data_IF_581772166140
#
_entry.id   IF_581772166140
#
_cell.length_a   1.000
_cell.length_b   1.000
_cell.length_c   1.000
_cell.angle_alpha   90.00
_cell.angle_beta   90.00
_cell.angle_gamma   90.00
#
_symmetry.space_group_name_H-M   'P 1'
#
loop_
_entity.id
_entity.type
_entity.pdbx_description
1 polymer ?
#
# COMPACT_ATOMS: atom_id res chain seq x y z
N UNK A 1 -9.99 -49.93 17.45
CA UNK A 1 -11.51 -49.14 18.31
C UNK A 1 -10.45 -48.00 18.70
N UNK A 2 -10.31 -46.62 18.21
CA UNK A 2 -10.29 -45.28 18.82
C UNK A 2 -10.32 -44.68 18.16
N UNK A 3 -11.25 -42.99 18.11
CA UNK A 3 -11.75 -42.41 17.01
C UNK A 3 -10.80 -41.74 16.33
N UNK A 4 -9.91 -41.29 15.72
CA UNK A 4 -9.36 -40.30 15.08
C UNK A 4 -10.00 -38.84 14.49
N UNK A 5 -10.17 -38.30 15.24
CA UNK A 5 -11.25 -36.83 15.36
C UNK A 5 -10.91 -36.09 14.18
N UNK A 6 -11.67 -35.99 12.81
CA UNK A 6 -11.58 -36.02 11.70
C UNK A 6 -11.25 -33.80 11.86
N UNK A 7 -10.42 -33.34 12.15
CA UNK A 7 -9.99 -31.90 11.98
C UNK A 7 -9.77 -32.03 10.26
N UNK A 8 -10.62 -31.29 9.40
CA UNK A 8 -10.20 -30.78 8.06
C UNK A 8 -9.02 -29.67 8.22
N UNK A 9 -7.70 -30.96 7.69
CA UNK A 9 -6.69 -30.44 7.11
C UNK A 9 -6.88 -29.00 6.05
N UNK A 10 -7.98 -28.21 6.49
CA UNK A 10 -8.58 -27.27 5.01
C UNK A 10 -8.47 -25.83 5.88
N UNK A 11 -8.09 -25.12 6.71
CA UNK A 11 -8.04 -24.18 7.70
C UNK A 11 -7.42 -23.26 8.48
N UNK A 12 -5.87 -23.11 8.18
CA UNK A 12 -5.18 -22.67 8.72
C UNK A 12 -3.22 -22.72 8.65
N UNK A 13 -3.04 -23.52 8.05
CA UNK A 13 -1.62 -23.29 8.00
C UNK A 13 -0.57 -22.84 6.74
N UNK A 14 -1.62 -22.39 5.75
CA UNK A 14 -0.73 -22.39 4.10
C UNK A 14 -1.14 -20.81 3.86
N UNK A 15 -1.86 -19.66 4.63
CA UNK A 15 -2.03 -17.99 4.65
C UNK A 15 -0.64 -17.87 3.76
N UNK A 16 0.10 -18.28 3.06
CA UNK A 16 1.43 -17.47 2.81
C UNK A 16 1.34 -16.06 2.78
N UNK A 17 1.88 -15.01 3.76
CA UNK A 17 2.02 -13.76 3.53
C UNK A 17 2.37 -13.27 2.49
N UNK A 18 3.27 -14.31 2.24
CA UNK A 18 4.58 -13.93 1.07
C UNK A 18 3.36 -13.71 -0.19
N UNK A 19 2.12 -14.24 -1.04
CA UNK A 19 2.14 -14.13 -1.79
C UNK A 19 1.44 -12.04 -1.68
N UNK A 20 2.48 -11.84 -1.99
CA UNK A 20 2.52 -9.70 -2.40
C UNK A 20 1.75 -9.83 -3.77
N UNK A 21 0.31 -9.02 -3.31
CA UNK A 21 -0.21 -9.02 -4.62
C UNK A 21 0.24 -8.25 -5.39
N UNK A 22 0.02 -8.38 -6.82
CA UNK A 22 1.01 -8.09 -7.74
C UNK A 22 -0.09 -6.96 -8.30
N UNK A 23 0.13 -5.62 -7.45
CA UNK A 23 -0.63 -4.98 -7.87
C UNK A 23 -0.21 -3.75 -9.21
N UNK A 24 -0.69 -4.09 -10.21
CA UNK A 24 -0.44 -3.66 -11.58
C UNK A 24 -0.36 -1.62 -11.37
N UNK A 25 -0.48 -1.20 -10.03
CA UNK A 25 0.13 0.00 -9.70
C UNK A 25 1.09 -0.35 -8.57
N UNK A 26 2.89 -0.19 -9.10
CA UNK A 26 3.47 -0.62 -8.24
C UNK A 26 4.43 1.43 -8.33
N UNK A 27 4.06 1.96 -7.10
CA UNK A 27 4.77 3.20 -7.06
C UNK A 27 6.00 2.99 -6.36
N UNK A 28 6.81 3.28 -7.36
CA UNK A 28 8.24 3.20 -7.40
C UNK A 28 8.51 4.89 -5.92
N UNK A 29 9.87 4.32 -4.80
CA UNK A 29 9.98 5.36 -4.00
C UNK A 29 10.10 6.62 -4.90
N UNK A 30 10.55 7.08 -6.23
CA UNK A 30 11.01 7.87 -6.90
C UNK A 30 9.76 8.57 -7.10
N UNK A 31 8.38 8.09 -7.38
CA UNK A 31 6.77 8.31 -7.55
C UNK A 31 6.81 9.53 -5.98
N UNK A 32 6.87 8.74 -4.92
CA UNK A 32 6.39 9.48 -3.68
C UNK A 32 7.59 10.36 -3.92
N UNK A 33 9.07 11.17 -4.14
CA UNK A 33 9.64 12.24 -3.92
C UNK A 33 9.28 13.33 -5.10
N UNK A 34 8.60 12.77 -6.38
CA UNK A 34 7.58 13.35 -7.12
C UNK A 34 6.57 14.22 -6.57
N UNK A 35 5.99 13.15 -5.82
CA UNK A 35 4.66 13.78 -5.25
C UNK A 35 4.92 15.12 -4.38
N UNK A 36 6.02 14.80 -3.27
CA UNK A 36 6.26 15.83 -2.73
C UNK A 36 6.88 17.09 -3.38
N UNK A 37 7.89 17.21 -4.29
CA UNK A 37 8.35 18.11 -4.94
C UNK A 37 7.04 19.01 -5.65
N UNK A 38 6.06 18.16 -5.92
CA UNK A 38 4.99 18.89 -7.00
C UNK A 38 3.79 19.50 -6.37
N UNK A 39 3.65 19.36 -4.46
CA UNK A 39 3.07 19.47 -3.64
C UNK A 39 3.55 20.74 -3.21
N UNK A 40 5.00 20.55 -2.47
CA UNK A 40 5.73 21.68 -2.45
C UNK A 40 5.60 23.47 -3.78
N UNK A 41 5.46 22.51 -4.60
CA UNK A 41 5.96 23.98 -6.03
C UNK A 41 4.22 24.15 -6.17
N UNK A 42 2.96 23.12 -5.83
CA UNK A 42 1.82 23.93 -5.63
C UNK A 42 1.25 24.71 -4.79
N UNK A 43 1.84 24.21 -3.14
CA UNK A 43 1.58 25.37 -2.15
C UNK A 43 2.59 26.88 -2.47
N UNK A 44 3.86 27.05 -2.81
CA UNK A 44 4.50 27.89 -3.57
C UNK A 44 3.54 28.60 -4.52
N UNK A 45 3.11 28.22 -5.16
CA UNK A 45 2.38 28.53 -6.16
C UNK A 45 0.89 29.49 -6.29
N UNK A 46 0.48 28.91 -5.18
CA UNK A 46 -0.69 29.32 -4.39
C UNK A 46 -0.70 30.52 -3.20
N UNK A 47 0.59 30.52 -2.74
CA UNK A 47 1.27 31.57 -1.53
C UNK A 47 1.12 33.19 -2.76
N UNK A 48 2.12 32.37 -3.95
CA UNK A 48 1.97 33.56 -4.63
C UNK A 48 0.66 34.60 -5.63
N UNK A 49 -0.19 33.21 -6.07
CA UNK A 49 -1.50 33.68 -6.78
C UNK A 49 -2.32 34.39 -5.76
N UNK A 50 -2.50 33.53 -4.50
CA UNK A 50 -3.37 33.64 -4.04
C UNK A 50 -2.55 34.48 -2.46
N UNK A 51 -1.73 35.50 -2.08
CA UNK A 51 -1.39 35.61 -0.85
C UNK A 51 -2.61 36.38 0.04
N UNK A 52 -2.87 35.26 0.88
CA UNK A 52 -4.11 35.42 1.78
C UNK A 52 -3.59 36.46 3.17
N UNK A 53 -3.74 37.79 3.27
CA UNK A 53 -3.21 38.98 3.90
C UNK A 53 -3.48 38.23 5.34
#
# INVERSE_FOLDING_TARGET
MANNINVPSGFGGLVMFKEEYDSKVQLSPAHVVAGVIVTILFVLALKIFFPVA
#
